data_IF_901979701652
#
_entry.id   IF_901979701652
#
_cell.length_a   1.000
_cell.length_b   1.000
_cell.length_c   1.000
_cell.angle_alpha   90.00
_cell.angle_beta   90.00
_cell.angle_gamma   90.00
#
_symmetry.space_group_name_H-M   'P 1'
#
loop_
_entity.id
_entity.type
_entity.pdbx_description
1 polymer ?
#
# COMPACT_ATOMS: atom_id res chain seq x y z
N UNK A 1 28.36 8.65 -5.63
CA UNK A 1 27.58 9.71 -5.27
C UNK A 1 26.67 9.39 -4.74
N UNK A 2 26.23 9.70 -2.91
CA UNK A 2 25.16 9.47 -2.28
C UNK A 2 23.95 10.22 -3.53
N UNK A 3 23.31 9.54 -3.86
CA UNK A 3 21.75 10.14 -4.12
C UNK A 3 21.57 11.68 -2.92
N UNK A 4 21.58 12.46 -2.94
CA UNK A 4 20.69 13.52 -2.52
C UNK A 4 19.62 12.68 -1.80
N UNK A 5 19.25 12.25 -0.27
CA UNK A 5 18.21 11.95 0.09
C UNK A 5 17.37 13.13 0.50
N UNK A 6 16.59 13.50 -0.53
CA UNK A 6 15.76 14.38 -0.75
C UNK A 6 14.92 14.57 0.58
N UNK A 7 15.01 15.53 1.07
CA UNK A 7 14.26 15.12 2.80
C UNK A 7 12.37 15.69 2.57
N UNK A 8 12.37 14.57 3.28
CA UNK A 8 10.53 14.00 3.23
C UNK A 8 10.38 13.37 4.23
N UNK A 9 9.14 13.61 5.09
CA UNK A 9 9.17 12.99 6.58
C UNK A 9 8.13 11.86 6.16
N UNK A 10 8.04 10.60 7.05
CA UNK A 10 7.11 9.48 7.00
C UNK A 10 6.02 10.02 8.41
N UNK A 11 4.68 9.82 8.06
CA UNK A 11 4.30 9.82 9.67
C UNK A 11 2.84 8.84 9.12
N UNK A 12 1.97 9.48 9.88
CA UNK A 12 0.21 8.89 9.83
C UNK A 12 -0.25 9.64 9.14
N UNK A 13 -1.01 8.93 8.16
CA UNK A 13 -2.03 9.96 7.52
C UNK A 13 -3.23 10.11 8.58
N UNK A 14 -3.96 11.28 8.66
CA UNK A 14 -4.67 11.88 9.39
C UNK A 14 -6.20 12.01 8.81
N UNK A 15 -7.43 12.45 9.30
CA UNK A 15 -8.77 12.84 8.49
C UNK A 15 -8.63 13.43 7.45
N UNK A 16 -7.53 14.81 7.97
CA UNK A 16 -7.39 16.10 7.36
C UNK A 16 -6.93 16.05 5.71
N UNK A 17 -5.92 14.75 5.81
CA UNK A 17 -5.01 14.08 4.66
C UNK A 17 -6.14 13.42 3.04
N UNK A 18 -7.31 13.74 3.29
CA UNK A 18 -8.42 12.72 2.75
C UNK A 18 -8.16 13.22 1.17
N UNK A 19 -8.48 15.18 0.87
CA UNK A 19 -7.66 15.55 -0.33
C UNK A 19 -6.71 15.21 -0.76
N UNK A 20 -5.37 14.81 -0.26
CA UNK A 20 -4.32 14.77 -0.97
C UNK A 20 -4.05 13.06 -1.12
N UNK A 21 -4.46 12.81 0.12
CA UNK A 21 -4.54 10.81 -0.32
C UNK A 21 -5.87 10.68 -1.35
N UNK A 22 -6.98 11.55 -1.43
CA UNK A 22 -7.96 10.65 -2.43
C UNK A 22 -7.36 10.84 -4.44
N UNK A 23 -6.84 12.09 -4.12
CA UNK A 23 -5.76 11.87 -5.31
C UNK A 23 -4.90 10.96 -5.86
N UNK A 24 -3.84 10.49 -4.67
CA UNK A 24 -3.18 9.62 -4.49
C UNK A 24 -4.16 8.01 -5.16
N UNK A 25 -5.09 7.89 -4.31
CA UNK A 25 -6.25 6.93 -4.82
C UNK A 25 -6.28 7.00 -5.93
N UNK A 26 -7.32 7.96 -6.82
CA UNK A 26 -7.57 8.06 -7.95
C UNK A 26 -6.22 7.70 -9.24
N UNK A 27 -5.15 7.60 -8.57
CA UNK A 27 -4.32 7.71 -9.55
C UNK A 27 -3.54 6.06 -9.67
N UNK A 28 -3.60 5.31 -8.62
CA UNK A 28 -3.68 3.99 -8.76
C UNK A 28 -4.67 3.00 -8.98
N UNK A 29 -5.93 3.69 -9.19
CA UNK A 29 -7.40 3.24 -9.88
C UNK A 29 -7.61 3.43 -11.43
N UNK A 30 -7.07 4.56 -11.43
CA UNK A 30 -7.55 4.94 -13.11
C UNK A 30 -6.42 3.80 -13.54
N UNK A 31 -4.85 3.29 -13.53
CA UNK A 31 -4.08 3.10 -13.52
C UNK A 31 -4.20 0.86 -14.10
N UNK A 32 -5.38 0.21 -12.48
CA UNK A 32 -6.42 -0.66 -12.39
C UNK A 32 -6.97 -0.88 -13.22
N UNK A 33 -7.86 0.38 -13.53
CA UNK A 33 -8.83 0.21 -14.41
C UNK A 33 -8.55 0.06 -15.88
N UNK A 34 -7.50 0.50 -16.18
CA UNK A 34 -6.68 0.98 -17.47
C UNK A 34 -6.37 -0.19 -17.53
N UNK A 35 -5.80 -1.30 -17.10
CA UNK A 35 -4.95 -2.58 -17.35
C UNK A 35 -6.74 -3.92 -17.05
N UNK A 36 -7.17 -3.86 -16.19
CA UNK A 36 -8.51 -4.55 -15.96
C UNK A 36 -9.78 -4.10 -15.63
N UNK A 37 -10.34 -3.34 -16.90
CA UNK A 37 -11.56 -2.48 -17.05
C UNK A 37 -12.59 -3.37 -17.21
N UNK A 38 -12.44 -5.09 -17.26
CA UNK A 38 -13.18 -5.89 -17.17
C UNK A 38 -13.60 -6.02 -15.04
N UNK A 39 -12.66 -5.95 -14.32
CA UNK A 39 -12.66 -5.91 -12.60
C UNK A 39 -13.06 -4.85 -11.96
N UNK A 40 -12.07 -3.28 -12.73
CA UNK A 40 -12.52 -1.89 -11.87
C UNK A 40 -13.41 -1.32 -12.60
N UNK A 41 -14.20 -0.35 -11.77
CA UNK A 41 -15.47 0.49 -12.34
C UNK A 41 -14.45 1.53 -12.49
N UNK A 42 -14.87 2.28 -13.89
CA UNK A 42 -14.76 3.77 -14.14
C UNK A 42 -15.44 4.58 -13.02
N UNK A 43 -14.44 5.33 -12.31
CA UNK A 43 -14.70 6.35 -11.35
C UNK A 43 -13.58 6.92 -11.32
N UNK A 44 -14.18 8.55 -10.41
CA UNK A 44 -13.24 10.14 -11.04
C UNK A 44 -13.12 10.05 -8.95
N UNK A 45 -14.10 8.91 -7.71
CA UNK A 45 -13.83 9.04 -6.90
C UNK A 45 -13.45 7.79 -6.29
N UNK A 46 -12.65 7.01 -6.70
CA UNK A 46 -12.17 5.68 -6.04
C UNK A 46 -12.92 5.61 -4.14
N UNK A 47 -12.40 6.76 -3.55
CA UNK A 47 -12.22 6.40 -1.75
C UNK A 47 -13.21 7.99 -1.88
N UNK A 48 -14.08 7.46 -1.17
CA UNK A 48 -14.97 8.91 -0.59
C UNK A 48 -14.24 8.95 0.82
N UNK A 49 -14.75 10.21 1.38
CA UNK A 49 -14.53 10.82 2.95
C UNK A 49 -14.77 9.81 3.92
N UNK A 50 -16.03 9.53 4.12
CA UNK A 50 -16.47 8.38 5.02
C UNK A 50 -15.67 7.48 5.37
N UNK A 51 -15.62 6.70 3.97
CA UNK A 51 -14.47 5.30 3.86
C UNK A 51 -13.12 5.59 4.44
N UNK A 52 -12.34 6.92 3.79
CA UNK A 52 -11.05 7.53 4.43
C UNK A 52 -11.32 7.72 5.99
N UNK A 53 -12.18 8.22 6.70
CA UNK A 53 -12.10 8.21 7.78
C UNK A 53 -12.13 7.28 8.94
N UNK A 54 -13.20 6.06 8.30
CA UNK A 54 -13.14 4.93 8.91
C UNK A 54 -12.12 4.26 8.99
N UNK A 55 -11.19 4.51 7.97
CA UNK A 55 -9.74 3.82 7.76
C UNK A 55 -9.03 4.37 8.68
N UNK A 56 -8.83 5.61 8.86
CA UNK A 56 -7.79 6.17 9.76
C UNK A 56 -8.60 5.77 11.40
N UNK A 57 -9.72 5.57 11.10
CA UNK A 57 -9.74 5.45 13.11
C UNK A 57 -10.16 3.84 13.43
N UNK A 58 -9.82 2.56 12.34
CA UNK A 58 -9.67 1.35 12.45
C UNK A 58 -8.62 1.49 13.13
N UNK A 59 -8.52 1.03 14.36
CA UNK A 59 -7.18 0.08 15.14
C UNK A 59 -6.15 -0.86 14.31
N UNK A 60 -6.87 -1.67 13.50
CA UNK A 60 -6.13 -2.74 12.11
C UNK A 60 -5.38 -1.84 11.08
N UNK A 61 -5.63 -0.92 11.05
CA UNK A 61 -4.83 0.10 9.90
C UNK A 61 -4.04 0.55 10.23
N UNK A 62 -2.46 0.51 8.81
CA UNK A 62 -1.43 1.16 9.10
C UNK A 62 -1.52 2.33 8.34
N UNK A 63 -1.84 3.38 8.29
CA UNK A 63 -1.75 4.35 7.21
C UNK A 63 -0.72 5.37 7.47
N UNK A 64 0.05 5.59 6.55
CA UNK A 64 1.39 5.95 6.25
C UNK A 64 1.50 6.56 5.13
N UNK A 65 2.22 8.35 5.32
CA UNK A 65 2.43 8.90 3.98
C UNK A 65 4.02 9.66 4.12
N UNK A 66 4.80 9.57 2.87
CA UNK A 66 5.77 10.56 3.13
C UNK A 66 4.96 11.91 2.45
N UNK A 67 6.01 12.93 3.38
CA UNK A 67 5.36 14.39 3.17
C UNK A 67 6.51 15.29 3.10
N UNK A 68 6.39 15.92 2.06
CA UNK A 68 7.55 17.71 2.04
C UNK A 68 6.93 18.50 1.68
N UNK A 69 7.29 19.64 2.52
CA UNK A 69 5.95 21.02 2.24
C UNK A 69 5.30 21.28 2.49
N UNK A 70 4.47 19.82 3.14
CA UNK A 70 2.90 19.92 3.35
C UNK A 70 2.22 19.39 2.32
N UNK A 71 3.07 19.15 1.61
CA UNK A 71 2.63 17.69 0.23
C UNK A 71 2.94 16.60 0.31
N UNK A 72 1.77 15.60 0.31
CA UNK A 72 1.83 13.81 0.30
C UNK A 72 2.40 13.84 -1.26
N UNK A 73 3.49 13.06 -0.96
CA UNK A 73 3.93 12.63 -2.27
C UNK A 73 4.06 10.65 -2.36
N UNK A 74 3.70 10.32 -1.40
CA UNK A 74 2.68 8.91 -1.67
C UNK A 74 2.83 8.37 -0.66
N UNK A 75 1.62 7.19 -0.22
CA UNK A 75 0.74 6.74 0.72
C UNK A 75 1.60 5.16 0.64
N UNK A 76 1.25 4.48 1.81
CA UNK A 76 1.32 3.01 1.99
C UNK A 76 -0.44 3.11 3.39
N UNK A 77 -0.84 2.02 3.23
CA UNK A 77 -1.75 1.18 3.89
C UNK A 77 -1.72 -0.19 3.57
N UNK A 78 -1.70 -0.14 5.00
CA UNK A 78 -1.93 -1.76 5.21
C UNK A 78 -2.66 -2.57 6.31
N UNK A 79 -2.94 -3.49 6.70
CA UNK A 79 -4.30 -3.77 7.31
C UNK A 79 -4.09 -5.02 8.14
N UNK A 80 -3.61 -5.08 9.48
CA UNK A 80 -2.88 -6.35 10.54
C UNK A 80 -4.42 -7.07 10.35
N UNK A 81 -4.31 -8.63 10.07
CA UNK A 81 -4.91 -9.26 10.09
C UNK A 81 -4.54 -10.51 10.99
N UNK A 82 -5.22 -10.96 11.78
CA UNK A 82 -5.29 -12.30 12.47
C UNK A 82 -6.23 -13.50 12.03
N UNK A 83 -5.84 -14.83 12.80
CA UNK A 83 -7.00 -15.97 12.68
C UNK A 83 -6.57 -16.58 14.04
N UNK A 84 -7.20 -17.54 14.47
CA UNK A 84 -7.02 -18.36 15.70
C UNK A 84 -6.56 -19.45 14.77
N UNK A 85 -6.54 -20.20 14.01
CA UNK A 85 -5.91 -21.00 13.52
C UNK A 85 -7.71 -22.36 13.36
N UNK A 86 -7.30 -23.24 12.81
CA UNK A 86 -8.50 -24.46 12.85
C UNK A 86 -7.69 -26.10 13.02
N UNK A 87 -8.47 -26.92 12.46
CA UNK A 87 -7.77 -28.11 12.13
C UNK A 87 -6.36 -28.52 11.31
N UNK A 88 -6.32 -27.55 10.24
CA UNK A 88 -5.26 -27.39 9.44
C UNK A 88 -4.59 -26.12 9.43
N UNK A 89 -4.79 -25.28 9.92
CA UNK A 89 -3.85 -24.12 10.31
C UNK A 89 -3.69 -23.72 11.06
N UNK A 90 -2.36 -23.22 11.31
CA UNK A 90 -1.75 -22.24 12.59
C UNK A 90 -2.65 -21.01 12.94
N UNK A 91 -2.86 -20.82 14.25
CA UNK A 91 -2.97 -19.05 14.45
C UNK A 91 -1.66 -18.40 13.56
N UNK A 92 -2.23 -17.43 13.30
CA UNK A 92 -1.29 -16.18 12.74
C UNK A 92 -1.84 -15.14 12.73
N UNK A 93 -0.84 -14.05 12.65
CA UNK A 93 -0.48 -12.48 12.91
C UNK A 93 0.02 -12.34 11.68
N UNK A 94 -0.59 -11.39 10.62
CA UNK A 94 0.01 -10.96 9.31
C UNK A 94 -0.80 -9.53 9.02
N UNK A 95 0.39 -8.55 8.24
CA UNK A 95 -0.38 -7.71 7.94
C UNK A 95 -0.41 -7.58 6.35
N UNK A 96 -1.44 -7.07 5.82
CA UNK A 96 -1.52 -7.15 4.23
C UNK A 96 -1.39 -5.15 3.40
N UNK A 97 -0.12 -5.22 2.97
CA UNK A 97 -0.43 -4.08 2.68
C UNK A 97 -1.18 -3.69 1.15
N UNK A 98 -2.15 -3.16 1.16
CA UNK A 98 -3.46 -2.91 0.05
C UNK A 98 -3.08 -1.96 -0.63
N UNK A 99 -2.15 -1.09 -0.39
CA UNK A 99 -1.92 -0.11 -0.99
C UNK A 99 -0.27 0.34 -0.75
N UNK A 100 0.58 0.75 -1.79
CA UNK A 100 1.71 1.18 -1.66
C UNK A 100 2.20 2.73 -2.99
N UNK A 101 1.86 3.42 -2.94
CA UNK A 101 1.62 4.47 -4.14
C UNK A 101 2.45 5.58 -3.94
N UNK A 102 3.06 6.22 -5.14
CA UNK A 102 4.00 7.05 -5.41
C UNK A 102 3.67 7.91 -6.33
N UNK A 103 3.37 9.26 -5.86
CA UNK A 103 3.12 9.90 -7.04
C UNK A 103 4.21 10.22 -8.12
N UNK A 104 3.99 10.79 -9.38
CA UNK A 104 5.04 10.06 -10.79
C UNK A 104 5.89 10.90 -10.65
N UNK A 105 5.51 12.47 -10.34
CA UNK A 105 7.04 13.12 -10.39
C UNK A 105 7.78 12.85 -8.78
N UNK A 106 7.36 12.14 -7.91
CA UNK A 106 8.20 12.01 -6.56
C UNK A 106 8.89 10.23 -6.68
N UNK A 107 8.71 9.21 -7.83
CA UNK A 107 9.23 8.54 -7.89
C UNK A 107 10.54 8.69 -7.67
N UNK A 108 11.21 7.39 -7.99
CA UNK A 108 13.05 7.08 -7.85
C UNK A 108 13.89 7.80 -6.45
N UNK A 109 13.17 8.66 -5.42
CA UNK A 109 13.47 9.84 -4.30
C UNK A 109 13.41 8.65 -3.63
N UNK A 110 13.53 7.48 -3.55
CA UNK A 110 13.27 6.33 -2.14
C UNK A 110 12.32 6.22 -1.41
N UNK A 111 11.33 7.20 -1.65
CA UNK A 111 9.90 7.18 -1.12
C UNK A 111 9.04 6.09 -0.80
N UNK A 112 8.80 4.90 -1.90
CA UNK A 112 8.51 3.93 -1.39
C UNK A 112 8.87 2.59 -0.88
N UNK A 113 10.24 2.57 -0.67
CA UNK A 113 11.01 1.82 -0.26
C UNK A 113 10.99 2.46 1.66
N UNK A 114 11.19 4.06 1.54
CA UNK A 114 10.72 4.08 3.13
C UNK A 114 9.05 3.69 3.66
N UNK A 115 8.36 4.28 2.91
CA UNK A 115 7.47 3.26 2.91
C UNK A 115 6.88 1.91 3.84
N UNK A 116 7.93 1.31 2.33
CA UNK A 116 7.72 0.02 2.87
C UNK A 116 8.37 -0.62 3.90
N UNK A 117 9.27 -0.23 4.41
CA UNK A 117 9.94 -0.33 5.43
C UNK A 117 9.18 0.09 7.02
N UNK A 118 8.83 1.29 7.06
CA UNK A 118 8.07 1.94 7.90
C UNK A 118 7.05 1.04 7.83
N UNK A 119 6.21 0.70 7.11
CA UNK A 119 4.85 -0.33 7.44
C UNK A 119 5.64 -1.52 7.89
N UNK A 120 6.65 -2.23 7.57
CA UNK A 120 7.18 -3.00 7.81
C UNK A 120 7.47 -3.14 9.15
N UNK A 121 8.24 -2.09 9.91
CA UNK A 121 8.54 -1.94 11.19
C UNK A 121 7.12 -1.88 12.36
N UNK A 122 6.36 -0.85 11.83
CA UNK A 122 5.16 -0.89 12.68
C UNK A 122 4.56 -1.80 12.35
N UNK A 123 4.25 -2.94 11.51
CA UNK A 123 3.39 -3.89 11.36
C UNK A 123 4.09 -4.87 11.94
N UNK A 124 5.40 -5.22 12.57
CA UNK A 124 6.07 -5.74 13.42
C UNK A 124 5.89 -5.61 14.52
N UNK A 125 5.87 -4.04 15.00
CA UNK A 125 5.93 -3.52 16.61
C UNK A 125 4.54 -4.14 17.09
N UNK A 126 3.45 -4.07 16.18
CA UNK A 126 2.12 -4.68 16.13
C UNK A 126 1.79 -6.49 16.57
N UNK A 127 2.96 -6.96 16.08
CA UNK A 127 3.58 -8.37 16.19
C UNK A 127 3.02 -9.84 14.93
N UNK A 128 2.82 -8.71 13.82
CA UNK A 128 2.93 -9.35 12.57
C UNK A 128 4.12 -10.27 12.24
N UNK A 129 3.75 -11.46 11.80
CA UNK A 129 4.91 -12.55 11.11
C UNK A 129 5.39 -12.22 10.39
N UNK A 130 4.19 -11.84 9.21
CA UNK A 130 4.36 -11.53 7.68
C UNK A 130 3.65 -10.40 7.32
N UNK A 131 4.75 -9.82 6.11
CA UNK A 131 3.92 -8.89 5.70
C UNK A 131 4.15 -9.64 4.20
N UNK A 132 2.44 -9.18 3.50
CA UNK A 132 2.40 -9.76 2.63
C UNK A 132 1.49 -8.75 1.53
N UNK A 133 1.21 -9.05 -0.07
CA UNK A 133 0.45 -7.95 -0.58
C UNK A 133 0.59 -8.14 -2.04
N UNK A 134 -0.35 -8.14 -2.65
CA UNK A 134 -0.88 -8.73 -4.39
C UNK A 134 -0.40 -7.70 -5.73
N UNK A 135 -0.06 -8.25 -6.15
CA UNK A 135 1.07 -7.54 -7.18
C UNK A 135 0.01 -8.12 -8.47
N UNK A 136 -0.72 -7.55 -9.17
CA UNK A 136 -1.21 -7.73 -10.94
C UNK A 136 -0.13 -8.11 -11.64
N UNK A 137 -0.07 -9.10 -12.57
CA UNK A 137 1.10 -9.49 -13.39
C UNK A 137 1.69 -9.07 -14.42
N UNK A 138 0.32 -7.51 -14.73
CA UNK A 138 1.28 -6.96 -15.76
C UNK A 138 2.00 -5.69 -15.50
N UNK A 139 1.83 -5.58 -13.84
CA UNK A 139 2.75 -4.49 -13.30
C UNK A 139 4.54 -5.14 -12.62
N UNK A 140 4.68 -4.82 -13.81
CA UNK A 140 6.11 -5.94 -13.80
C UNK A 140 7.04 -5.02 -12.64
N UNK A 141 7.20 -3.57 -12.87
CA UNK A 141 8.21 -2.70 -12.33
C UNK A 141 7.44 -2.80 -10.89
N UNK A 142 6.49 -2.79 -10.58
CA UNK A 142 6.25 -3.29 -8.98
C UNK A 142 7.11 -4.85 -8.91
N UNK A 143 6.24 -5.57 -8.99
CA UNK A 143 6.83 -7.23 -9.11
C UNK A 143 8.77 -6.77 -8.79
N UNK A 144 9.44 -6.60 -9.40
CA UNK A 144 10.57 -6.06 -9.44
C UNK A 144 11.39 -5.42 -7.59
N UNK A 145 10.14 -4.35 -7.88
CA UNK A 145 10.76 -3.55 -6.83
C UNK A 145 10.26 -4.21 -5.74
N UNK A 146 9.46 -4.95 -5.16
CA UNK A 146 9.19 -5.96 -4.13
C UNK A 146 10.27 -7.10 -3.98
N UNK A 147 10.48 -7.86 -4.98
CA UNK A 147 11.70 -8.64 -5.09
C UNK A 147 12.96 -8.06 -4.47
N UNK A 148 13.33 -7.02 -4.86
CA UNK A 148 14.42 -6.23 -4.38
C UNK A 148 14.32 -5.81 -3.07
N UNK A 149 13.54 -5.31 -2.70
CA UNK A 149 13.10 -5.49 -1.30
C UNK A 149 13.11 -6.46 -0.09
N UNK A 150 13.51 -8.23 -0.82
CA UNK A 150 13.43 -9.19 -0.24
C UNK A 150 12.53 -9.99 -0.09
N UNK A 151 10.70 -9.67 -0.74
CA UNK A 151 9.80 -10.15 -1.13
C UNK A 151 10.19 -11.60 -2.26
N UNK A 152 9.12 -12.53 -1.27
CA UNK A 152 9.27 -13.36 -2.76
C UNK A 152 7.94 -14.29 -3.16
N UNK A 153 7.37 -14.74 -4.02
CA UNK A 153 6.03 -15.22 -4.65
C UNK A 153 5.88 -16.48 -3.50
N UNK A 154 4.79 -16.29 -3.02
CA UNK A 154 4.42 -17.13 -1.95
C UNK A 154 3.45 -18.39 -2.61
N UNK A 155 2.33 -17.38 -3.57
CA UNK A 155 1.49 -18.22 -3.96
C UNK A 155 0.54 -17.53 -5.37
N UNK A 156 0.37 -18.34 -6.40
CA UNK A 156 -0.42 -17.56 -7.65
C UNK A 156 -2.18 -17.58 -7.69
N UNK A 157 -2.11 -16.71 -8.00
CA UNK A 157 -4.40 -16.66 -8.53
C UNK A 157 -3.99 -16.44 -10.01
N UNK A 158 -4.60 -18.20 -10.88
CA UNK A 158 -5.03 -17.85 -11.98
C UNK A 158 -6.43 -17.93 -12.71
N UNK A 159 -6.70 -17.32 -13.21
CA UNK A 159 -7.85 -17.37 -14.11
C UNK A 159 -8.37 -17.71 -15.52
N UNK A 160 -9.15 -18.32 -15.72
CA UNK A 160 -9.87 -18.43 -17.29
C UNK A 160 -10.72 -18.14 -17.47
N UNK A 161 -11.21 -17.53 -18.28
CA UNK A 161 -12.40 -16.59 -19.23
C UNK A 161 -13.39 -17.71 -19.35
N UNK A 162 -14.71 -17.68 -18.93
CA UNK A 162 -15.68 -19.07 -19.40
C UNK A 162 -16.94 -18.07 -20.68
#
# INVERSE_FOLDING_TARGET
>A
MPKNIENFEIRTLGRDDHAQAAEIFAFVHALHQANRPDIYRKTNVPLGEDEFFKMCDDPHEIMLCAVRDGKILGLARTVMRGNAGDAVTLPRVRAVMEELAVLPQAQGMGIGTALLYASEAEAKRRGAESLELMVWSFNKSEMRFYESAGMTVRSLVMEKKL
#
